data_IF_684208378086
#
_entry.id   IF_684208378086
#
_cell.length_a   1.000
_cell.length_b   1.000
_cell.length_c   1.000
_cell.angle_alpha   90.00
_cell.angle_beta   90.00
_cell.angle_gamma   90.00
#
_symmetry.space_group_name_H-M   'P 1'
#
loop_
_entity.id
_entity.type
_entity.pdbx_description
1 polymer ?
#
# COMPACT_ATOMS: atom_id res chain seq x y z
N UNK A 1 -12.40 -5.88 20.60
CA UNK A 1 -13.11 -7.39 19.89
C UNK A 1 -12.02 -8.39 20.67
N UNK A 2 -12.63 -9.25 21.93
CA UNK A 2 -11.67 -10.74 22.21
C UNK A 2 -11.62 -10.97 21.37
N UNK A 3 -10.36 -11.65 21.31
CA UNK A 3 -9.57 -12.82 20.83
C UNK A 3 -8.79 -13.42 22.02
N UNK A 4 -8.27 -14.65 21.21
CA UNK A 4 -7.81 -15.67 22.25
C UNK A 4 -6.18 -15.08 22.81
N UNK A 5 -5.60 -14.05 22.22
CA UNK A 5 -4.61 -13.10 23.06
C UNK A 5 -5.02 -11.70 23.53
N UNK A 6 -6.44 -11.25 23.97
CA UNK A 6 -6.56 -10.23 24.72
C UNK A 6 -7.59 -9.40 23.49
N UNK A 7 -8.16 -8.29 24.24
CA UNK A 7 -8.54 -7.59 23.36
C UNK A 7 -7.87 -6.91 22.28
N UNK A 8 -8.04 -6.92 21.21
CA UNK A 8 -7.68 -6.24 19.90
C UNK A 8 -8.68 -4.93 19.41
N UNK A 9 -8.35 -3.65 20.08
CA UNK A 9 -8.42 -2.50 19.72
C UNK A 9 -7.86 -1.96 18.45
N UNK A 10 -8.96 -0.75 18.18
CA UNK A 10 -8.15 0.86 17.47
C UNK A 10 -6.86 0.80 18.23
N UNK A 11 -5.74 1.37 17.41
CA UNK A 11 -4.75 2.36 17.77
C UNK A 11 -4.49 2.89 16.64
N UNK A 12 -3.70 4.02 16.59
CA UNK A 12 -3.16 4.49 16.11
C UNK A 12 -1.29 4.65 16.08
N UNK A 13 -0.83 4.76 14.74
CA UNK A 13 0.85 5.04 14.58
C UNK A 13 1.10 5.95 14.27
N UNK A 14 1.48 6.78 15.11
CA UNK A 14 2.44 7.97 14.41
C UNK A 14 3.65 7.48 13.73
N UNK A 15 3.86 8.46 12.84
CA UNK A 15 5.05 8.10 11.70
C UNK A 15 6.09 9.01 12.28
N UNK A 16 7.79 8.14 13.02
CA UNK A 16 8.32 8.38 13.67
C UNK A 16 9.41 10.18 13.15
N UNK A 17 9.43 11.00 13.97
CA UNK A 17 9.90 12.14 13.62
C UNK A 17 8.53 13.06 13.18
N UNK A 18 7.35 13.11 12.48
CA UNK A 18 6.64 13.64 12.31
C UNK A 18 4.82 13.41 13.66
N UNK A 19 4.26 14.34 13.07
CA UNK A 19 3.00 14.55 13.51
C UNK A 19 1.85 13.45 12.74
N UNK A 20 2.24 12.56 11.91
CA UNK A 20 1.26 12.33 10.84
C UNK A 20 1.14 10.74 11.45
N UNK A 21 -0.30 10.83 11.90
CA UNK A 21 -1.24 9.32 12.09
C UNK A 21 -1.62 8.48 10.95
N UNK A 22 -1.76 7.10 11.37
CA UNK A 22 -2.38 5.99 11.00
C UNK A 22 -3.41 5.51 11.73
N UNK A 23 -4.51 5.58 11.66
CA UNK A 23 -5.37 4.77 12.78
C UNK A 23 -5.79 3.34 11.92
N UNK A 24 -5.47 2.34 12.48
CA UNK A 24 -5.59 1.01 12.25
C UNK A 24 -6.87 0.91 13.18
N UNK A 25 -7.43 -0.02 12.55
CA UNK A 25 -8.98 -0.84 13.30
C UNK A 25 -8.68 -2.19 13.39
N UNK A 26 -9.93 -3.24 14.01
CA UNK A 26 -9.76 -4.27 14.47
C UNK A 26 -10.73 -5.49 13.39
N UNK A 27 -9.85 -5.61 12.15
CA UNK A 27 -10.98 -6.66 11.82
C UNK A 27 -10.93 -8.10 12.49
N UNK A 28 -12.28 -8.72 12.54
CA UNK A 28 -12.20 -10.42 13.29
C UNK A 28 -11.91 -11.14 12.33
N UNK A 29 -11.83 -12.37 12.78
CA UNK A 29 -11.50 -13.52 12.22
C UNK A 29 -12.45 -13.66 11.28
N UNK A 30 -12.81 -14.31 9.99
CA UNK A 30 -13.92 -14.61 9.02
C UNK A 30 -14.38 -16.27 9.99
N UNK A 31 -15.96 -16.46 9.71
CA UNK A 31 -16.52 -17.46 10.60
C UNK A 31 -16.24 -18.60 9.68
N UNK A 32 -16.04 -19.24 10.22
CA UNK A 32 -15.54 -20.50 10.00
C UNK A 32 -16.90 -21.37 9.33
N UNK A 33 -16.10 -21.69 7.77
CA UNK A 33 -16.43 -22.67 7.03
C UNK A 33 -15.64 -24.16 7.37
N UNK A 34 -16.18 -25.09 8.06
CA UNK A 34 -15.25 -26.35 8.78
C UNK A 34 -14.90 -27.20 7.79
N UNK A 35 -15.46 -27.08 6.18
CA UNK A 35 -15.36 -27.46 5.02
C UNK A 35 -14.08 -27.09 4.39
N UNK A 36 -13.54 -26.12 4.50
CA UNK A 36 -12.45 -25.34 4.25
C UNK A 36 -11.56 -24.63 4.72
N UNK A 37 -9.96 -25.49 5.33
CA UNK A 37 -8.90 -24.92 5.63
C UNK A 37 -8.37 -23.70 5.59
N UNK A 38 -9.32 -22.80 5.27
CA UNK A 38 -8.46 -21.07 4.49
C UNK A 38 -9.53 -20.29 4.96
N UNK A 39 -9.36 -19.88 6.57
CA UNK A 39 -10.19 -19.56 7.41
C UNK A 39 -9.11 -18.19 7.40
N UNK A 40 -9.65 -16.52 7.71
CA UNK A 40 -9.29 -15.12 7.78
C UNK A 40 -8.46 -15.09 9.28
N UNK A 41 -7.42 -15.49 9.51
CA UNK A 41 -6.89 -14.90 11.10
C UNK A 41 -7.35 -13.09 11.23
N UNK A 42 -7.56 -12.87 12.80
CA UNK A 42 -7.81 -11.47 12.81
C UNK A 42 -6.42 -10.76 12.65
N UNK A 43 -6.40 -9.44 12.15
CA UNK A 43 -5.97 -8.49 11.77
C UNK A 43 -6.04 -7.08 12.13
N UNK A 44 -5.27 -5.99 11.83
CA UNK A 44 -5.67 -4.58 11.96
C UNK A 44 -5.34 -3.84 10.34
N UNK A 45 -6.72 -3.20 9.79
CA UNK A 45 -6.34 -2.49 8.33
C UNK A 45 -6.25 -0.93 8.82
N UNK A 46 -5.51 -0.15 8.03
CA UNK A 46 -5.95 1.37 8.33
C UNK A 46 -7.36 1.62 7.72
N UNK A 47 -7.99 2.40 8.61
CA UNK A 47 -9.26 2.98 8.39
C UNK A 47 -9.23 3.70 7.01
N UNK A 48 -8.68 4.30 6.35
CA UNK A 48 -8.76 4.86 5.25
C UNK A 48 -7.77 4.08 4.16
N UNK A 49 -7.69 4.64 2.98
CA UNK A 49 -6.54 4.14 2.36
C UNK A 49 -5.24 5.20 2.90
N UNK A 50 -3.95 4.66 2.26
CA UNK A 50 -2.61 6.04 2.91
C UNK A 50 -3.16 7.17 2.12
N UNK A 51 -3.11 7.87 2.92
CA UNK A 51 -2.79 9.55 2.75
C UNK A 51 -1.37 9.67 2.04
N UNK A 52 -1.56 11.10 1.13
CA UNK A 52 -0.50 11.20 0.49
C UNK A 52 0.69 11.97 1.82
N UNK A 53 0.16 12.83 2.65
CA UNK A 53 0.98 13.21 3.69
C UNK A 53 1.28 11.89 4.16
N UNK A 54 0.78 10.80 4.65
CA UNK A 54 1.34 9.39 5.06
C UNK A 54 2.31 9.08 4.15
N UNK A 55 2.43 8.79 2.88
CA UNK A 55 3.32 8.63 1.93
C UNK A 55 4.58 9.75 1.28
N UNK A 56 3.84 11.01 1.68
CA UNK A 56 5.21 12.05 1.69
C UNK A 56 6.65 11.50 2.34
N UNK A 57 6.07 11.17 3.88
CA UNK A 57 7.08 11.21 4.52
C UNK A 57 8.37 9.63 4.33
N UNK A 58 7.85 8.64 3.25
CA UNK A 58 8.52 7.85 3.03
C UNK A 58 9.34 8.55 1.95
N UNK A 59 8.60 9.38 0.79
CA UNK A 59 9.08 9.96 -0.36
C UNK A 59 10.43 10.78 0.11
N UNK A 60 10.08 11.63 1.19
CA UNK A 60 11.51 12.45 1.64
C UNK A 60 12.65 11.26 1.89
N UNK A 61 12.64 10.61 2.11
CA UNK A 61 13.86 9.35 2.55
C UNK A 61 14.65 9.55 1.46
N UNK A 62 14.52 10.11 0.36
CA UNK A 62 15.46 9.91 -1.08
C UNK A 62 16.11 10.70 -0.46
N UNK A 63 15.97 11.93 -0.29
CA UNK A 63 16.75 13.83 0.06
C UNK A 63 17.30 13.49 1.59
N UNK A 64 16.48 12.53 1.96
CA UNK A 64 17.81 12.01 3.68
C UNK A 64 18.69 11.10 3.62
N UNK A 65 18.48 10.31 2.74
CA UNK A 65 19.43 9.14 2.24
C UNK A 65 20.54 9.63 1.65
N UNK A 66 20.42 10.48 0.41
CA UNK A 66 21.49 11.47 0.17
C UNK A 66 22.21 12.19 0.95
N UNK A 67 21.54 12.87 1.78
CA UNK A 67 22.45 13.80 2.52
C UNK A 67 23.16 12.70 3.39
N UNK A 68 22.92 12.22 3.80
CA UNK A 68 23.23 10.70 5.30
C UNK A 68 24.45 10.40 4.28
N UNK A 69 24.37 9.75 3.04
CA UNK A 69 25.48 9.62 2.32
C UNK A 69 26.50 10.47 1.59
N UNK A 70 26.19 11.81 1.88
CA UNK A 70 27.15 12.79 2.10
C UNK A 70 27.53 13.24 3.27
N UNK A 71 27.13 13.31 4.29
CA UNK A 71 27.37 14.25 5.32
C UNK A 71 27.71 13.10 6.36
N UNK A 72 27.08 12.24 6.66
CA UNK A 72 27.75 10.84 7.77
C UNK A 72 28.51 9.86 6.95
N UNK A 73 29.49 10.09 7.22
CA UNK A 73 30.97 9.29 7.30
C UNK A 73 30.75 7.53 7.54
N UNK A 74 29.68 7.19 8.60
CA UNK A 74 29.66 6.22 8.92
C UNK A 74 28.31 5.34 8.11
N UNK A 75 27.52 6.33 7.63
CA UNK A 75 25.98 5.78 7.23
C UNK A 75 26.62 4.55 5.84
N UNK A 76 27.55 4.71 5.01
CA UNK A 76 27.77 3.58 4.09
C UNK A 76 28.36 2.21 4.86
N UNK A 77 28.40 2.30 5.95
CA UNK A 77 29.46 1.19 6.91
C UNK A 77 27.83 0.69 7.25
N UNK A 78 26.99 1.22 8.16
CA UNK A 78 26.08 0.83 8.73
C UNK A 78 25.04 0.28 7.41
N UNK A 79 24.87 0.65 6.30
CA UNK A 79 24.32 -0.17 5.20
C UNK A 79 24.95 -0.98 4.76
N UNK A 80 26.16 -1.30 4.78
CA UNK A 80 26.62 -2.71 4.52
C UNK A 80 26.92 -3.27 5.59
N UNK A 81 26.33 -3.24 6.75
CA UNK A 81 26.40 -4.08 7.51
C UNK A 81 24.72 -4.15 7.79
N UNK A 82 24.15 -3.89 7.47
CA UNK A 82 22.51 -3.80 8.12
C UNK A 82 21.51 -4.33 6.26
N UNK A 83 22.42 -4.58 5.58
CA UNK A 83 21.30 -4.36 3.71
C UNK A 83 20.40 -4.89 4.01
N UNK A 84 19.34 -5.71 4.94
CA UNK A 84 18.61 -6.35 5.13
C UNK A 84 17.50 -5.62 5.26
N UNK A 85 17.66 -5.05 6.39
CA UNK A 85 17.17 -3.46 6.34
C UNK A 85 17.19 -2.45 5.91
N UNK A 86 17.94 -2.20 4.65
CA UNK A 86 18.00 -1.08 3.92
C UNK A 86 16.16 -1.24 2.86
N UNK A 87 16.29 -0.08 2.69
CA UNK A 87 15.07 0.52 1.87
C UNK A 87 15.39 1.72 0.73
N UNK A 88 15.42 1.25 -0.39
CA UNK A 88 15.26 2.14 -1.49
C UNK A 88 14.00 3.27 -1.44
N UNK A 89 13.88 4.55 -1.48
CA UNK A 89 13.11 5.27 -1.45
C UNK A 89 12.24 5.77 -2.85
N UNK A 90 11.53 6.61 -2.97
CA UNK A 90 10.98 7.53 -4.12
C UNK A 90 11.78 8.54 -4.41
N UNK A 91 11.92 8.50 -5.81
CA UNK A 91 13.02 9.83 -6.24
C UNK A 91 11.80 10.85 -6.74
N UNK A 92 12.26 12.37 -5.79
CA UNK A 92 11.48 13.12 -6.51
C UNK A 92 10.38 13.21 -8.20
N UNK A 93 9.34 13.84 -7.94
CA UNK A 93 8.95 13.38 -9.50
C UNK A 93 9.75 14.54 -9.91
N UNK A 94 10.25 14.21 -11.39
CA UNK A 94 10.57 15.06 -12.23
C UNK A 94 9.57 16.11 -12.34
N UNK A 95 7.88 15.36 -13.33
CA UNK A 95 7.02 16.61 -13.51
C UNK A 95 6.37 16.70 -11.87
N UNK A 96 6.85 17.71 -11.12
CA UNK A 96 5.99 17.31 -9.60
C UNK A 96 4.50 17.35 -9.56
N UNK A 97 3.95 17.96 -10.27
CA UNK A 97 2.70 18.60 -10.07
C UNK A 97 1.62 17.62 -10.65
N UNK A 98 1.23 17.36 -11.93
CA UNK A 98 0.30 16.86 -12.51
C UNK A 98 -0.41 15.61 -11.88
N UNK A 99 0.28 14.60 -10.77
CA UNK A 99 -0.01 13.63 -10.43
C UNK A 99 -0.92 13.14 -9.36
N UNK A 100 -0.34 14.74 -8.00
CA UNK A 100 -0.91 14.69 -6.87
C UNK A 100 -1.07 16.19 -6.82
N UNK A 101 -1.93 16.73 -8.42
CA UNK A 101 -2.39 18.26 -7.99
C UNK A 101 -3.18 18.10 -7.02
N UNK A 102 -4.02 17.22 -7.05
CA UNK A 102 -5.35 17.13 -6.37
C UNK A 102 -4.93 17.28 -4.64
N UNK A 103 -3.78 17.07 -4.12
CA UNK A 103 -3.67 17.79 -2.76
C UNK A 103 -2.99 18.86 -2.46
N UNK A 104 -3.09 20.15 -3.75
CA UNK A 104 -3.09 21.37 -3.79
C UNK A 104 -4.20 22.14 -3.17
N UNK A 105 -5.56 21.39 -3.22
CA UNK A 105 -7.13 21.59 -3.22
C UNK A 105 -7.12 21.66 -1.57
N UNK A 106 -7.83 23.15 -1.63
CA UNK A 106 -8.18 23.04 0.19
C UNK A 106 -8.36 21.93 1.03
N UNK A 107 -9.53 21.13 0.28
CA UNK A 107 -10.58 20.28 0.51
C UNK A 107 -9.26 18.74 1.47
N UNK A 108 -8.41 18.64 0.87
CA UNK A 108 -7.40 17.57 0.67
C UNK A 108 -6.33 17.87 2.41
N UNK A 109 -6.05 19.20 2.62
CA UNK A 109 -5.57 19.61 3.90
C UNK A 109 -4.20 19.32 3.13
N UNK A 110 -3.33 19.74 2.82
CA UNK A 110 -1.75 19.65 2.63
C UNK A 110 -1.29 18.03 1.86
N UNK A 111 -2.52 17.21 1.66
CA UNK A 111 -2.70 16.32 1.39
C UNK A 111 -2.64 15.10 2.69
N UNK A 112 -3.18 15.57 3.68
CA UNK A 112 -3.79 14.67 4.79
C UNK A 112 -4.61 13.96 4.13
N UNK A 113 -5.71 14.13 3.51
CA UNK A 113 -6.77 13.36 3.23
C UNK A 113 -7.01 12.99 1.74
N UNK A 114 -5.87 13.76 1.15
CA UNK A 114 -5.65 13.07 -0.71
C UNK A 114 -5.42 11.62 -0.71
N UNK A 115 -6.27 10.78 -0.65
CA UNK A 115 -5.62 9.40 -0.79
C UNK A 115 -4.16 9.47 -1.69
N UNK A 116 -3.18 8.44 -1.22
CA UNK A 116 -1.92 8.64 -2.08
C UNK A 116 -2.28 7.57 -3.37
N UNK A 117 -2.10 8.24 -4.14
CA UNK A 117 -2.21 7.32 -5.77
C UNK A 117 -0.78 7.96 -6.54
N UNK A 118 -0.40 7.08 -7.67
CA UNK A 118 0.18 7.23 -8.59
C UNK A 118 1.05 6.43 -8.73
N UNK A 119 1.65 5.38 -7.40
CA UNK A 119 2.39 4.30 -6.80
C UNK A 119 2.72 2.98 -7.74
N UNK A 120 3.97 2.60 -8.02
CA UNK A 120 3.33 1.08 -8.20
C UNK A 120 3.21 -0.10 -6.84
N UNK A 121 2.70 -1.12 -7.52
CA UNK A 121 2.88 -1.91 -6.38
C UNK A 121 4.26 -2.21 -5.45
N UNK A 122 4.86 -2.02 -6.36
CA UNK A 122 6.51 -2.57 -5.40
C UNK A 122 6.81 -0.94 -4.35
N UNK A 123 6.43 -0.25 -4.73
CA UNK A 123 6.51 1.13 -4.25
C UNK A 123 5.49 0.98 -2.77
N UNK A 124 4.62 0.72 -2.84
CA UNK A 124 3.89 0.54 -1.83
C UNK A 124 3.77 -0.73 -0.70
N UNK A 125 4.63 -2.22 -1.09
CA UNK A 125 5.36 -2.57 -0.63
C UNK A 125 6.47 -2.42 0.23
N UNK A 126 7.31 -1.36 -0.63
CA UNK A 126 8.61 -0.70 -0.01
C UNK A 126 8.22 0.44 1.12
N UNK A 127 6.95 0.88 1.18
CA UNK A 127 6.55 1.99 2.43
C UNK A 127 5.69 0.94 3.13
N UNK A 128 5.33 -0.76 3.54
CA UNK A 128 5.28 -1.25 4.18
C UNK A 128 6.41 -1.70 5.13
N UNK A 129 7.78 -2.23 4.19
CA UNK A 129 9.10 -2.50 4.88
C UNK A 129 9.35 -0.76 5.65
N UNK A 130 9.63 0.07 5.34
CA UNK A 130 9.95 0.99 5.82
C UNK A 130 9.21 1.46 7.06
N UNK A 131 7.71 1.38 7.29
CA UNK A 131 7.15 1.39 8.19
C UNK A 131 7.28 0.54 9.00
N UNK A 132 7.30 -0.75 8.77
CA UNK A 132 7.61 -1.79 10.25
C UNK A 132 8.68 -1.75 10.18
N UNK A 133 10.56 -1.23 9.82
CA UNK A 133 11.33 -1.19 10.05
C UNK A 133 11.67 0.18 11.41
N UNK A 134 10.93 1.63 11.14
CA UNK A 134 11.16 2.57 11.43
C UNK A 134 9.99 2.80 13.14
N UNK A 135 9.14 1.58 13.02
CA UNK A 135 8.28 1.46 14.30
C UNK A 135 8.57 0.60 15.15
N UNK A 136 9.55 -0.76 14.84
CA UNK A 136 9.87 -1.26 15.36
C UNK A 136 8.69 -2.84 15.80
N UNK A 137 7.88 -2.40 16.40
CA UNK A 137 6.69 -3.40 17.39
C UNK A 137 5.85 -3.97 16.49
N UNK A 138 5.42 -2.87 15.41
CA UNK A 138 4.39 -3.33 14.24
C UNK A 138 4.92 -3.62 12.72
N UNK A 139 4.22 -5.10 12.72
CA UNK A 139 4.64 -5.20 11.27
C UNK A 139 3.55 -4.79 9.88
N UNK A 140 3.69 -4.26 9.03
CA UNK A 140 3.23 -3.85 8.19
C UNK A 140 3.03 -4.82 6.60
N UNK A 141 2.18 -4.93 6.27
CA UNK A 141 2.43 -5.19 4.66
C UNK A 141 0.61 -4.42 3.72
N UNK A 142 0.93 -4.83 2.80
CA UNK A 142 -0.41 -4.61 1.86
C UNK A 142 -1.73 -5.88 2.15
N UNK A 143 -2.53 -5.85 2.32
CA UNK A 143 -3.80 -7.08 2.62
C UNK A 143 -3.61 -7.85 1.18
N UNK A 144 -3.85 -9.22 1.92
CA UNK A 144 -4.22 -10.11 0.40
C UNK A 144 -5.69 -9.64 0.16
N UNK A 145 -5.99 -10.48 -0.92
CA UNK A 145 -7.31 -10.33 -1.23
C UNK A 145 -8.34 -10.70 -0.75
N UNK A 146 -7.96 -11.78 -0.17
CA UNK A 146 -9.03 -11.97 0.55
C UNK A 146 -9.67 -11.15 1.57
N UNK A 147 -8.50 -11.50 2.57
CA UNK A 147 -8.61 -9.85 3.80
C UNK A 147 -9.17 -8.50 3.15
N UNK A 148 -8.92 -8.31 2.48
CA UNK A 148 -9.49 -6.75 1.60
C UNK A 148 -10.65 -7.08 1.41
N UNK A 149 -11.51 -8.11 0.72
CA UNK A 149 -12.67 -8.56 0.70
C UNK A 149 -13.11 -8.89 1.73
N UNK A 150 -13.13 -9.13 3.16
CA UNK A 150 -13.24 -9.66 4.48
C UNK A 150 -13.83 -8.28 5.11
N UNK A 151 -12.63 -7.59 4.49
CA UNK A 151 -12.99 -6.25 5.51
C UNK A 151 -13.60 -5.48 4.65
N UNK A 152 -14.34 -5.45 3.60
CA UNK A 152 -14.69 -4.47 2.79
C UNK A 152 -16.37 -5.09 3.04
N UNK A 153 -16.60 -6.21 3.10
CA UNK A 153 -17.75 -7.21 3.39
C UNK A 153 -18.42 -6.67 4.55
N UNK A 154 -17.82 -6.60 5.65
CA UNK A 154 -17.73 -6.41 7.23
C UNK A 154 -18.57 -7.37 7.56
N UNK A 155 -18.38 -8.28 6.70
CA UNK A 155 -18.65 -10.15 7.31
C UNK A 155 -20.48 -10.02 6.58
N UNK A 156 -20.50 -9.31 6.05
CA UNK A 156 -22.07 -9.76 5.24
C UNK A 156 -21.94 -10.15 4.15
N UNK A 157 -22.94 -10.84 3.54
CA UNK A 157 -22.88 -11.18 2.01
C UNK A 157 -23.79 -10.01 1.20
N UNK A 158 -23.31 -9.33 -0.18
CA UNK A 158 -23.67 -8.12 -0.99
C UNK A 158 -23.09 -8.18 -1.59
N UNK A 159 -23.61 -7.76 -2.77
CA UNK A 159 -23.21 -6.64 -3.92
C UNK A 159 -21.74 -5.67 -3.29
N UNK A 160 -22.22 -5.04 -2.74
CA UNK A 160 -21.52 -4.07 -1.74
C UNK A 160 -21.57 -4.20 -0.13
N UNK A 161 -21.29 -3.66 0.62
CA UNK A 161 -20.75 -3.50 2.11
C UNK A 161 -22.23 -2.35 2.68
N UNK A 162 -23.03 -1.77 2.03
CA UNK A 162 -24.11 -1.37 2.29
C UNK A 162 -25.59 -2.61 1.59
N UNK A 163 -24.89 -3.07 0.99
CA UNK A 163 -26.27 -4.30 0.46
C UNK A 163 -26.14 -4.43 -1.29
N UNK A 164 -27.41 -4.91 -1.61
CA UNK A 164 -28.15 -4.78 -3.02
C UNK A 164 -28.18 -3.66 -3.95
N UNK A 165 -29.20 -2.64 -3.09
CA UNK A 165 -29.86 -1.63 -3.81
C UNK A 165 -28.26 -0.90 -4.45
N UNK A 166 -28.25 -0.64 -5.38
CA UNK A 166 -27.06 0.59 -6.15
C UNK A 166 -27.86 2.23 -5.70
N UNK A 167 -29.25 2.36 -5.65
CA UNK A 167 -29.43 4.30 -4.59
C UNK A 167 -28.53 4.61 -3.62
N UNK A 168 -28.56 3.43 -2.55
CA UNK A 168 -27.69 3.79 -1.03
C UNK A 168 -25.91 4.08 -1.54
N UNK A 169 -26.00 3.98 -2.75
CA UNK A 169 -24.28 3.80 -3.63
C UNK A 169 -24.00 5.60 -3.31
N UNK A 170 -24.62 6.40 -3.30
CA UNK A 170 -24.28 7.56 -2.98
C UNK A 170 -23.14 8.10 -1.77
N UNK A 171 -23.99 7.24 -0.47
CA UNK A 171 -23.98 7.68 0.96
C UNK A 171 -22.36 6.56 1.22
N UNK A 172 -22.19 6.23 0.15
CA UNK A 172 -21.02 4.89 0.48
C UNK A 172 -19.72 4.64 -0.34
N UNK A 173 -20.06 5.19 -2.08
CA UNK A 173 -19.27 5.28 -2.58
C UNK A 173 -18.65 6.39 -3.47
N UNK A 174 -17.27 6.81 -3.51
CA UNK A 174 -17.09 7.74 -4.23
C UNK A 174 -16.41 6.86 -6.04
N UNK A 175 -17.42 6.82 -7.04
CA UNK A 175 -17.81 6.51 -8.29
C UNK A 175 -17.82 7.47 -9.10
N UNK A 176 -18.06 7.01 -10.53
CA UNK A 176 -18.22 7.95 -11.98
C UNK A 176 -19.50 7.76 -11.86
N UNK A 177 -20.13 9.19 -11.76
CA UNK A 177 -21.54 9.64 -11.94
C UNK A 177 -21.81 11.19 -12.87
N UNK A 178 -20.42 10.71 -14.02
CA UNK A 178 -20.72 11.69 -15.21
C UNK A 178 -19.81 13.22 -15.08
N UNK A 179 -19.79 13.30 -13.78
CA UNK A 179 -19.23 14.70 -14.15
C UNK A 179 -17.93 14.69 -12.70
N UNK A 180 -17.58 13.36 -12.55
CA UNK A 180 -16.04 13.40 -11.27
C UNK A 180 -14.56 14.18 -12.26
N UNK A 181 -13.97 14.99 -11.51
CA UNK A 181 -12.67 15.00 -11.90
C UNK A 181 -11.54 14.35 -11.30
N UNK A 182 -11.75 13.75 -10.33
CA UNK A 182 -10.31 13.52 -8.99
C UNK A 182 -11.31 12.16 -8.10
N UNK A 183 -10.53 11.71 -7.02
CA UNK A 183 -10.74 11.66 -5.76
C UNK A 183 -11.47 12.56 -5.36
N UNK A 184 -12.03 11.72 -3.88
CA UNK A 184 -12.55 12.32 -2.64
C UNK A 184 -11.99 12.60 -1.62
N UNK A 185 -11.96 13.32 -0.48
CA UNK A 185 -11.06 13.38 0.41
C UNK A 185 -10.93 12.05 0.96
N UNK A 186 -10.19 11.35 1.70
CA UNK A 186 -10.59 9.98 2.33
C UNK A 186 -11.57 10.19 3.37
N UNK A 187 -12.96 9.10 3.77
CA UNK A 187 -13.64 9.47 4.72
C UNK A 187 -14.80 10.08 4.36
N UNK A 188 -14.88 11.00 2.80
CA UNK A 188 -16.11 11.92 2.70
C UNK A 188 -17.34 10.90 2.69
N UNK A 189 -17.64 9.41 2.33
CA UNK A 189 -18.06 8.82 2.09
C UNK A 189 -18.55 7.99 3.83
N UNK A 190 -20.04 7.64 3.95
CA UNK A 190 -20.65 6.60 5.01
C UNK A 190 -19.33 5.04 5.42
N UNK A 191 -18.82 4.82 6.38
CA UNK A 191 -18.17 3.75 6.48
C UNK A 191 -18.60 2.32 6.63
N UNK A 192 -18.07 1.41 6.54
CA UNK A 192 -18.87 -0.43 7.00
C UNK A 192 -18.59 -0.59 8.26
N UNK A 193 -19.91 -1.42 8.40
CA UNK A 193 -20.12 -1.55 10.01
C UNK A 193 -18.88 -1.76 10.93
N UNK A 194 -17.86 -2.04 10.25
CA UNK A 194 -16.44 -1.79 11.00
C UNK A 194 -15.45 -0.85 11.31
N UNK A 195 -15.98 0.55 10.82
CA UNK A 195 -15.54 2.33 10.65
C UNK A 195 -14.51 2.17 9.21
N UNK A 196 -14.70 1.10 8.33
CA UNK A 196 -13.54 1.37 7.18
C UNK A 196 -14.28 2.04 6.29
N UNK A 197 -13.32 2.94 6.17
CA UNK A 197 -14.18 3.96 5.01
C UNK A 197 -13.37 3.70 3.26
N UNK A 198 -14.34 3.89 2.37
CA UNK A 198 -13.34 4.01 0.99
C UNK A 198 -13.68 2.67 0.48
N UNK A 199 -14.12 1.29 0.77
CA UNK A 199 -14.32 0.37 0.41
C UNK A 199 -14.44 -0.12 -0.96
N UNK A 200 -15.53 1.09 -1.47
CA UNK A 200 -16.38 1.15 -2.15
C UNK A 200 -15.50 2.54 -3.61
N UNK A 201 -14.60 2.31 -4.33
CA UNK A 201 -14.53 3.52 -5.43
C UNK A 201 -13.59 4.38 -4.64
N UNK A 202 -13.54 5.60 -5.16
CA UNK A 202 -11.87 6.72 -4.41
C UNK A 202 -10.86 6.28 -5.49
N UNK A 203 -9.88 5.29 -4.59
CA UNK A 203 -9.38 5.13 -5.57
C UNK A 203 -9.08 3.20 -5.46
N UNK A 204 -8.58 2.82 -6.85
CA UNK A 204 -8.20 1.05 -6.66
C UNK A 204 -7.18 1.04 -6.07
N UNK A 205 -7.22 -0.20 -5.19
CA UNK A 205 -6.17 -0.60 -3.86
C UNK A 205 -5.73 -1.98 -4.50
N UNK A 206 -4.13 -1.69 -4.73
CA UNK A 206 -3.34 -3.05 -4.70
C UNK A 206 -3.46 -3.86 -3.19
N UNK A 207 -3.40 -5.33 -3.85
CA UNK A 207 -3.22 -6.11 -3.31
C UNK A 207 -2.40 -7.23 -3.08
N UNK A 208 -1.91 -8.00 -2.30
CA UNK A 208 -0.46 -8.69 -2.68
C UNK A 208 -1.04 -9.72 -4.19
N UNK A 209 -1.77 -10.40 -3.94
CA UNK A 209 -1.94 -11.04 -5.14
C UNK A 209 -1.99 -11.06 -6.53
N UNK A 210 -1.62 -11.45 -7.23
CA UNK A 210 -1.24 -11.33 -8.56
C UNK A 210 -1.57 -13.04 -9.83
N UNK A 211 -1.89 -12.54 -11.25
CA UNK A 211 -2.39 -13.82 -11.91
C UNK A 211 -1.34 -13.98 -12.26
N UNK A 212 -1.06 -15.45 -12.57
CA UNK A 212 0.06 -15.90 -13.15
C UNK A 212 -0.92 -16.83 -14.31
N UNK A 213 -0.04 -17.17 -15.06
CA UNK A 213 -0.40 -17.44 -16.97
C UNK A 213 -0.58 -18.70 -16.20
N UNK A 214 -0.81 -19.29 -15.20
CA UNK A 214 -1.29 -20.95 -15.10
C UNK A 214 -3.14 -21.04 -14.19
N UNK A 215 -3.54 -19.42 -13.94
CA UNK A 215 -4.88 -19.21 -13.46
C UNK A 215 -5.77 -19.57 -14.37
N UNK A 216 -6.09 -20.42 -15.06
CA UNK A 216 -7.34 -20.73 -15.97
C UNK A 216 -8.04 -21.73 -15.17
N UNK A 217 -7.33 -22.30 -14.45
CA UNK A 217 -7.90 -23.55 -13.40
C UNK A 217 -7.03 -24.10 -12.12
N UNK A 218 -7.26 -23.40 -10.88
CA UNK A 218 -7.32 -23.78 -10.12
C UNK A 218 -7.13 -22.57 -8.68
N UNK A 219 -8.41 -21.99 -8.19
CA UNK A 219 -9.15 -21.54 -6.67
C UNK A 219 -9.17 -22.63 -5.78
N UNK A 220 -7.84 -22.75 -5.20
CA UNK A 220 -7.80 -24.25 -3.76
C UNK A 220 -6.84 -24.55 -3.62
N UNK A 221 -5.47 -23.96 -3.04
CA UNK A 221 -4.24 -23.79 -2.13
C UNK A 221 -4.11 -23.09 -1.42
N UNK A 222 -3.47 -23.09 -0.11
CA UNK A 222 -2.61 -22.14 0.20
C UNK A 222 -1.53 -22.05 -0.61
N UNK A 223 -0.71 -21.19 -0.48
CA UNK A 223 0.57 -20.74 -1.53
C UNK A 223 1.78 -21.97 -0.68
N UNK A 224 2.17 -23.05 -1.54
CA UNK A 224 2.82 -23.63 -0.72
C UNK A 224 4.81 -23.30 -1.54
N UNK A 225 5.35 -23.42 -1.07
CA UNK A 225 6.55 -22.61 -1.41
C UNK A 225 7.01 -22.98 -2.89
N UNK A 226 6.54 -23.06 -3.79
CA UNK A 226 7.30 -23.15 -5.53
C UNK A 226 7.02 -22.51 -6.63
N UNK A 227 5.58 -21.37 -6.43
CA UNK A 227 5.07 -21.23 -7.49
C UNK A 227 6.67 -19.58 -8.45
N UNK A 228 7.20 -20.95 -8.89
CA UNK A 228 8.30 -20.19 -10.09
C UNK A 228 7.96 -19.09 -10.59
N UNK A 229 8.24 -17.84 -10.68
CA UNK A 229 8.62 -16.69 -10.12
C UNK A 229 8.99 -16.26 -11.73
N UNK A 230 8.21 -17.05 -12.64
CA UNK A 230 8.48 -15.89 -14.36
C UNK A 230 7.23 -16.26 -15.58
N UNK A 231 6.40 -15.95 -14.71
CA UNK A 231 4.33 -15.79 -15.02
C UNK A 231 3.81 -14.94 -14.82
N UNK A 232 3.85 -13.39 -13.90
CA UNK A 232 2.92 -12.23 -13.56
C UNK A 232 2.83 -11.80 -14.98
N UNK A 233 1.60 -11.85 -15.68
CA UNK A 233 0.56 -11.07 -16.12
C UNK A 233 -0.13 -9.42 -15.79
N UNK A 234 -1.04 -9.81 -14.85
CA UNK A 234 -1.21 -8.69 -14.16
C UNK A 234 -1.42 -8.60 -12.83
N UNK A 235 -1.38 -7.28 -11.92
CA UNK A 235 -1.82 -7.68 -10.37
C UNK A 235 -3.13 -6.87 -10.16
N UNK A 236 -3.64 -7.49 -9.13
CA UNK A 236 -4.90 -7.56 -8.99
C UNK A 236 -5.29 -6.11 -8.23
N UNK A 237 -6.49 -5.48 -8.28
CA UNK A 237 -7.22 -4.10 -7.76
C UNK A 237 -8.35 -4.73 -7.05
N UNK A 238 -8.64 -3.84 -5.98
CA UNK A 238 -10.06 -4.06 -5.85
C UNK A 238 -10.38 -2.88 -5.28
N UNK A 239 -11.64 -2.76 -4.77
CA UNK A 239 -12.18 -1.42 -4.92
C UNK A 239 -13.36 -0.75 -5.60
N UNK A 240 -12.62 -0.52 -6.84
CA UNK A 240 -12.94 0.46 -7.58
C UNK A 240 -12.55 1.65 -7.72
N UNK A 241 -12.39 3.04 -8.52
CA UNK A 241 -12.29 3.97 -8.61
C UNK A 241 -13.13 4.79 -9.05
N UNK A 242 -12.44 6.99 -8.96
CA UNK A 242 -13.83 7.57 -9.04
C UNK A 242 -14.02 7.81 -10.37
N UNK A 243 -13.58 6.84 -11.59
CA UNK A 243 -13.33 6.80 -12.74
C UNK A 243 -14.53 6.20 -12.99
N UNK A 244 -14.72 4.74 -12.70
CA UNK A 244 -15.51 3.85 -12.54
C UNK A 244 -17.05 3.71 -12.10
N UNK A 245 -17.83 3.21 -12.86
CA UNK A 245 -19.18 3.40 -12.15
C UNK A 245 -19.50 1.95 -10.99
N UNK A 246 -20.42 2.05 -10.66
CA UNK A 246 -20.78 1.23 -9.26
C UNK A 246 -20.54 0.01 -9.04
N UNK A 247 -20.69 -0.79 -10.52
CA UNK A 247 -21.40 -2.06 -10.92
C UNK A 247 -18.96 -2.52 -10.52
N UNK A 248 -18.42 -1.47 -10.60
CA UNK A 248 -16.86 -1.90 -10.95
C UNK A 248 -16.03 -1.51 -9.30
N UNK A 249 -17.50 -0.93 -8.76
CA UNK A 249 -16.87 -0.77 -7.38
C UNK A 249 -17.43 -2.24 -5.81
N UNK A 250 -17.65 -3.47 -6.48
CA UNK A 250 -18.47 -4.58 -6.24
C UNK A 250 -17.14 -4.70 -4.97
N UNK A 251 -17.67 -5.36 -3.67
CA UNK A 251 -16.73 -6.22 -3.14
C UNK A 251 -16.15 -7.28 -3.49
N UNK A 252 -16.27 -8.04 -4.44
CA UNK A 252 -15.82 -9.63 -5.58
C UNK A 252 -14.97 -8.80 -6.39
N UNK A 253 -14.94 -7.77 -6.88
CA UNK A 253 -14.86 -7.25 -8.05
C UNK A 253 -13.02 -7.36 -8.54
N UNK A 254 -12.81 -7.30 -9.59
CA UNK A 254 -11.26 -7.74 -9.87
C UNK A 254 -10.99 -7.18 -10.91
N UNK A 255 -10.31 -5.99 -10.21
CA UNK A 255 -9.74 -5.44 -11.48
C UNK A 255 -8.29 -5.46 -11.76
N UNK A 256 -7.57 -5.70 -13.31
CA UNK A 256 -6.19 -5.93 -12.96
C UNK A 256 -5.36 -4.48 -13.92
N UNK A 257 -4.19 -4.08 -13.18
CA UNK A 257 -3.70 -3.69 -13.78
C UNK A 257 -2.87 -4.55 -14.74
N UNK A 258 -2.26 -3.96 -16.26
CA UNK A 258 -1.55 -4.67 -16.73
C UNK A 258 0.00 -4.15 -17.13
N UNK A 259 0.66 -4.92 -17.84
CA UNK A 259 2.39 -4.69 -17.68
C UNK A 259 2.72 -3.52 -18.01
N UNK A 260 1.80 -2.41 -18.45
CA UNK A 260 2.22 -1.11 -18.92
C UNK A 260 2.23 -0.29 -17.31
N UNK A 261 1.84 -0.63 -16.59
CA UNK A 261 1.23 -0.30 -15.13
C UNK A 261 2.26 -0.43 -14.25
N UNK A 262 3.00 -1.11 -14.04
CA UNK A 262 4.08 -1.29 -13.33
C UNK A 262 6.05 -1.93 -13.70
N UNK A 263 5.83 -1.92 -15.18
CA UNK A 263 6.85 -2.20 -15.95
C UNK A 263 7.65 -0.40 -16.69
N UNK A 264 6.67 0.43 -16.61
CA UNK A 264 6.69 1.48 -17.52
C UNK A 264 7.57 2.66 -16.20
N UNK A 265 8.26 2.99 -15.91
CA UNK A 265 8.84 4.62 -15.33
C UNK A 265 8.76 5.86 -16.03
N UNK A 266 7.55 6.46 -16.07
CA UNK A 266 7.44 7.92 -16.69
C UNK A 266 8.81 9.21 -16.33
N UNK A 267 9.97 8.46 -15.27
CA UNK A 267 10.75 9.61 -15.08
C UNK A 267 12.14 9.43 -16.70
N UNK A 268 12.13 10.67 -16.30
CA UNK A 268 13.71 10.87 -16.87
C UNK A 268 14.88 11.89 -16.20
N UNK A 269 15.53 11.14 -15.92
CA UNK A 269 16.35 9.56 -16.04
C UNK A 269 15.16 8.73 -14.81
N UNK A 270 15.23 7.33 -15.64
CA UNK A 270 14.55 6.64 -14.89
C UNK A 270 14.90 5.99 -13.85
N UNK A 271 14.06 5.63 -12.65
CA UNK A 271 13.92 5.33 -11.65
C UNK A 271 14.09 4.07 -10.73
N UNK A 272 13.66 3.53 -9.58
CA UNK A 272 13.53 2.39 -9.63
C UNK A 272 12.16 1.53 -9.75
N UNK A 273 11.47 2.24 -10.42
CA UNK A 273 9.85 1.79 -10.59
C UNK A 273 8.84 2.31 -9.53
N UNK A 274 9.26 3.41 -9.17
CA UNK A 274 8.40 4.03 -8.35
C UNK A 274 7.34 4.73 -8.32
N UNK A 275 7.13 5.29 -10.03
CA UNK A 275 5.35 5.85 -10.32
C UNK A 275 6.00 5.00 -11.59
N UNK A 276 4.07 5.35 -12.29
CA UNK A 276 4.17 4.37 -13.51
C UNK A 276 2.85 5.23 -14.26
N UNK A 277 2.70 5.12 -15.17
CA UNK A 277 1.82 5.97 -16.17
C UNK A 277 0.39 6.00 -15.71
N UNK A 278 0.16 7.03 -16.01
CA UNK A 278 -1.53 7.80 -15.61
C UNK A 278 -2.42 7.16 -15.45
N UNK A 279 -3.06 6.00 -15.78
CA UNK A 279 -3.60 5.08 -15.49
C UNK A 279 -3.21 4.73 -13.91
N UNK A 280 -1.88 4.74 -13.16
CA UNK A 280 -1.62 4.57 -11.55
C UNK A 280 -2.24 6.25 -10.94
N UNK A 281 -2.66 6.66 -11.49
CA UNK A 281 -3.49 8.51 -10.82
C UNK A 281 -5.05 7.91 -9.82
N UNK A 282 -5.37 6.50 -10.19
CA UNK A 282 -6.45 6.74 -9.71
C UNK A 282 -6.57 5.08 -8.86
N UNK A 283 -4.96 4.83 -8.66
CA UNK A 283 -4.36 3.91 -7.79
C UNK A 283 -3.81 3.75 -6.77
N UNK A 284 -4.23 3.55 -5.49
CA UNK A 284 -3.52 3.65 -3.81
C UNK A 284 -3.42 2.15 -3.38
N UNK A 285 -3.21 2.42 -2.23
CA UNK A 285 -3.23 1.20 -1.44
C UNK A 285 -3.91 1.48 0.46
N UNK A 286 -4.09 0.45 0.88
CA UNK A 286 -3.95 0.70 2.47
C UNK A 286 -3.51 -0.56 3.31
N UNK A 287 -3.07 -0.39 4.11
CA UNK A 287 -1.74 -1.57 4.93
C UNK A 287 -2.66 -2.06 6.01
N UNK A 288 -2.26 -3.80 6.10
CA UNK A 288 -2.37 -4.36 7.57
C UNK A 288 -1.69 -4.74 8.16
N UNK A 289 -1.68 -5.01 9.73
CA UNK A 289 -0.71 -5.46 10.82
C UNK A 289 -1.46 -6.78 11.12
N UNK A 290 -0.87 -7.97 10.76
CA UNK A 290 -1.35 -9.27 11.43
C UNK A 290 -1.36 -9.21 12.98
N UNK A 291 -2.05 -9.88 13.43
CA UNK A 291 -2.45 -10.43 15.43
C UNK A 291 -1.66 -11.24 15.78
N UNK A 292 -1.18 -12.18 14.82
CA UNK A 292 0.32 -12.85 15.55
C UNK A 292 1.31 -12.70 14.27
N UNK A 293 2.75 -11.75 14.59
CA UNK A 293 3.40 -11.71 14.15
C UNK A 293 4.29 -12.80 13.12
N UNK A 294 4.76 -12.14 12.06
CA UNK A 294 5.10 -13.04 11.13
C UNK A 294 6.83 -13.22 11.15
N UNK A 295 7.61 -14.40 10.78
CA UNK A 295 8.54 -14.80 10.21
C UNK A 295 9.21 -13.45 9.44
N UNK A 296 10.71 -13.26 9.80
CA UNK A 296 11.47 -12.67 9.05
C UNK A 296 11.39 -13.09 7.85
N UNK A 297 11.74 -14.26 7.38
CA UNK A 297 11.55 -14.70 5.41
C UNK A 297 10.05 -14.59 5.05
N UNK A 298 9.58 -14.69 6.22
CA UNK A 298 7.60 -14.13 5.28
C UNK A 298 7.72 -12.58 5.42
N UNK A 299 7.99 -11.98 5.94
CA UNK A 299 8.18 -10.13 5.92
C UNK A 299 8.83 -10.56 4.30
N UNK A 300 9.94 -10.50 4.12
CA UNK A 300 10.86 -10.31 3.12
C UNK A 300 9.81 -10.82 1.62
N UNK A 301 9.32 -12.11 1.74
CA UNK A 301 8.24 -12.14 0.52
C UNK A 301 6.62 -11.23 0.37
N UNK A 302 6.84 -10.69 1.54
CA UNK A 302 6.02 -9.41 1.38
C UNK A 302 6.28 -8.27 0.87
N UNK A 303 7.71 -7.94 0.92
CA UNK A 303 8.01 -6.78 1.08
C UNK A 303 9.34 -6.89 -0.71
N UNK A 304 9.77 -7.94 -0.85
CA UNK A 304 10.95 -8.02 -2.42
C UNK A 304 9.95 -7.86 -3.54
N UNK A 305 10.95 -7.69 -3.98
CA UNK A 305 10.44 -7.53 -5.99
C UNK A 305 9.23 -8.68 -6.39
N UNK A 306 8.57 -8.20 -7.31
CA UNK A 306 7.68 -9.23 -7.88
C UNK A 306 8.50 -10.14 -8.91
N UNK A 307 9.40 -9.69 -9.38
CA UNK A 307 10.24 -10.71 -10.39
C UNK A 307 11.35 -10.49 -9.91
N UNK A 308 12.27 -11.63 -10.27
CA UNK A 308 13.84 -11.01 -10.64
C UNK A 308 14.25 -10.08 -11.65
N UNK A 309 13.47 -9.97 -12.60
CA UNK A 309 13.99 -8.54 -13.56
C UNK A 309 13.66 -6.88 -12.96
N UNK A 310 12.51 -7.09 -12.27
CA UNK A 310 12.41 -5.72 -11.41
C UNK A 310 13.45 -5.81 -10.13
N UNK A 311 13.75 -6.43 -9.57
CA UNK A 311 14.87 -6.71 -8.85
C UNK A 311 16.13 -5.87 -9.77
N UNK A 312 17.09 -6.81 -10.50
CA UNK A 312 17.85 -6.36 -11.55
C UNK A 312 17.89 -4.96 -12.01
N UNK A 313 16.56 -4.66 -12.77
CA UNK A 313 16.36 -3.04 -12.97
C UNK A 313 16.77 -1.86 -11.31
N UNK A 314 16.24 -2.68 -10.28
CA UNK A 314 16.71 -1.78 -9.33
C UNK A 314 17.78 -1.89 -8.55
N UNK A 315 18.64 -2.54 -8.54
CA UNK A 315 19.82 -2.80 -8.29
C UNK A 315 20.61 -1.85 -9.69
N UNK A 316 20.46 -1.89 -10.95
CA UNK A 316 20.73 -1.06 -11.52
C UNK A 316 20.65 0.11 -11.57
N UNK A 317 19.94 0.61 -11.46
CA UNK A 317 19.09 2.20 -10.92
C UNK A 317 19.98 2.64 -9.84
N UNK A 318 20.15 2.10 -8.73
CA UNK A 318 21.00 2.21 -7.62
C UNK A 318 22.72 2.14 -8.02
N UNK A 319 22.93 1.34 -8.69
CA UNK A 319 24.36 1.42 -9.36
C UNK A 319 24.87 2.29 -10.01
N UNK A 320 23.81 3.09 -10.75
CA UNK A 320 23.56 3.93 -12.22
C UNK A 320 23.60 5.25 -10.88
N UNK A 321 23.58 5.36 -9.89
CA UNK A 321 23.74 6.52 -9.27
C UNK A 321 21.55 7.37 -8.97
N UNK A 322 20.76 6.72 -9.81
CA UNK A 322 19.15 7.47 -10.16
C UNK A 322 18.40 6.98 -8.90
N UNK A 323 18.92 6.25 -8.19
CA UNK A 323 18.07 5.99 -6.85
C UNK A 323 19.46 5.54 -5.67
N UNK A 324 18.59 5.64 -4.25
CA UNK A 324 19.84 6.00 -3.33
C UNK A 324 18.99 4.94 -1.97
N UNK A 325 19.59 4.09 -1.56
CA UNK A 325 19.39 2.71 -0.44
C UNK A 325 19.93 3.40 0.93
N UNK A 326 19.18 3.19 1.94
CA UNK A 326 19.45 3.76 3.29
C UNK A 326 19.20 2.36 4.36
N UNK A 327 19.96 2.34 5.25
CA UNK A 327 19.28 1.46 6.31
C UNK A 327 18.28 2.33 7.18
N UNK A 328 17.36 1.57 7.69
CA UNK A 328 16.33 1.98 8.35
C UNK A 328 16.30 0.89 9.43
N UNK A 329 16.13 2.21 10.76
CA UNK A 329 16.07 1.73 11.99
C UNK A 329 14.60 2.63 12.81
N UNK A 330 14.28 2.74 13.98
CA UNK A 330 13.75 3.68 14.70
C UNK A 330 14.24 4.54 15.09
N UNK A 331 16.02 4.60 14.71
CA UNK A 331 16.72 5.74 15.01
C UNK A 331 16.88 6.83 13.59
N UNK A 332 16.52 6.31 12.76
CA UNK A 332 16.38 6.86 11.29
C UNK A 332 16.16 8.79 11.12
N UNK A 333 15.21 8.49 12.32
CA UNK A 333 14.58 10.07 11.71
C UNK A 333 15.42 11.49 12.60
N UNK A 334 15.96 10.73 13.86
CA UNK A 334 17.02 11.56 14.11
C UNK A 334 18.39 12.03 13.70
N UNK A 335 19.21 10.73 12.78
CA UNK A 335 19.99 10.88 11.90
C UNK A 335 19.96 11.31 10.70
N UNK A 336 18.63 11.70 10.04
CA UNK A 336 18.31 12.37 8.91
C UNK A 336 18.48 13.68 9.40
N UNK A 337 17.39 13.98 10.48
CA UNK A 337 17.69 15.37 11.32
C UNK A 337 18.73 16.22 11.56
N UNK A 338 19.85 15.43 11.90
CA UNK A 338 21.03 16.09 12.13
C UNK A 338 21.70 15.88 11.08
N UNK A 339 21.61 15.69 9.62
CA UNK A 339 21.80 15.87 8.29
C UNK A 339 21.54 17.27 7.87
N UNK A 340 20.15 17.18 8.01
CA UNK A 340 19.42 18.39 7.02
C UNK A 340 19.19 19.63 7.47
N UNK A 341 19.47 19.44 9.26
CA UNK A 341 19.22 20.87 9.91
C UNK A 341 20.43 21.67 9.53
N UNK A 342 21.86 21.11 9.00
CA UNK A 342 22.68 22.39 9.11
C UNK A 342 23.22 22.88 7.40
#
# INVERSE_FOLDING_TARGET
MQTQQGWMVPFDVTIPGSDIKITMLPVPASSIDVRQSDWIKPFWISKYEITLAQYREFMNLDRGFRELKRRDPIAQRRLAENIVDAVTAPTACYVPDERFQYAEDQRFDGGRKAPAASMTRFAARQYTKWLTLITDDVQYRLPTEREWEHACSDGRPGRWSFGDDPSDAQDYCVFDQGSRTGPEPVGSRAPNRWGIHDMHGNVAEWVLQAKTLRDHRQLSKPANDSVRFQMLREMVLKGGDWTKPIDHCRTSIREYATGRLWQYDPQFPSSPHWLSGDDTSRIGFRIVSPLIPHSRDKLEQFWGPDSGLLRDDIESQIDLGNAVIGWVDPTLPSRINNVTSK
#
